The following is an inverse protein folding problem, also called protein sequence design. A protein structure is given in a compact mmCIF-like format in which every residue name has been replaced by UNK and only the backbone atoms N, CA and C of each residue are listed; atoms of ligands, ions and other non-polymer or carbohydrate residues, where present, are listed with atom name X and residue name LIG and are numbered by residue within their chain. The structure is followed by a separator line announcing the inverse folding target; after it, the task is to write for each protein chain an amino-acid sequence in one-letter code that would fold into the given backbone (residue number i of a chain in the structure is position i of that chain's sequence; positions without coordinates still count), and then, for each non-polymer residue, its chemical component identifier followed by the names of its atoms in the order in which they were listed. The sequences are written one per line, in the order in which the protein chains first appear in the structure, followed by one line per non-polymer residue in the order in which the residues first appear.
data_IF_591860894080
#
_entry.id   IF_591860894080
#
_cell.length_a   1.000
_cell.length_b   1.000
_cell.length_c   1.000
_cell.angle_alpha   90.00
_cell.angle_beta   90.00
_cell.angle_gamma   90.00
#
_symmetry.space_group_name_H-M   'P 1'
#
loop_
_entity.id
_entity.type
_entity.pdbx_description
1 polymer ?
#
# COMPACT_ATOMS: atom_id res chain seq x y z
N UNK A 1 12.36 2.52 16.96
CA UNK A 1 11.18 1.64 16.09
C UNK A 1 10.28 3.13 15.25
N UNK A 2 10.15 2.98 14.42
CA UNK A 2 9.35 4.21 13.61
C UNK A 2 7.92 3.07 13.38
N UNK A 3 6.87 3.43 13.86
CA UNK A 3 6.18 3.23 12.92
C UNK A 3 5.07 3.69 11.68
N UNK A 4 5.67 4.43 11.63
CA UNK A 4 5.64 4.95 10.32
C UNK A 4 5.89 4.17 9.18
N UNK A 5 7.33 3.96 9.42
CA UNK A 5 8.00 3.03 8.37
C UNK A 5 7.39 1.57 8.29
N UNK A 6 7.07 1.17 9.56
CA UNK A 6 6.56 -0.26 9.41
C UNK A 6 4.86 -0.22 8.78
N UNK A 7 4.55 0.98 9.04
CA UNK A 7 3.27 0.95 8.34
C UNK A 7 3.68 1.08 6.71
N UNK A 8 3.96 1.91 6.07
CA UNK A 8 4.33 1.66 5.11
C UNK A 8 4.79 0.76 4.42
N UNK A 9 5.65 0.24 5.23
CA UNK A 9 6.04 -1.41 4.33
C UNK A 9 4.83 -2.17 4.42
N UNK A 10 4.19 -2.21 5.54
CA UNK A 10 3.28 -3.56 5.40
C UNK A 10 2.07 -2.80 4.42
N UNK A 11 1.92 -1.31 4.23
CA UNK A 11 0.93 -1.47 2.93
C UNK A 11 1.63 -2.12 2.04
N UNK A 12 3.10 -1.73 1.55
CA UNK A 12 3.36 -2.04 0.68
C UNK A 12 3.80 -3.54 0.04
N UNK A 13 3.92 -4.56 1.44
CA UNK A 13 3.47 -5.81 1.24
C UNK A 13 2.56 -6.52 1.01
N UNK A 14 0.92 -6.11 1.85
CA UNK A 14 -0.08 -6.39 1.50
C UNK A 14 -0.28 -5.56 -0.24
N UNK A 15 -0.03 -4.96 -0.41
CA UNK A 15 -0.23 -4.09 -1.81
C UNK A 15 0.02 -5.72 -2.78
N UNK A 16 1.65 -6.10 -2.84
CA UNK A 16 1.96 -7.31 -3.29
C UNK A 16 1.60 -8.35 -3.12
N UNK A 17 1.24 -8.61 -1.77
CA UNK A 17 0.33 -10.03 -1.96
C UNK A 17 -1.14 -9.85 -2.67
N UNK A 18 -1.46 -8.89 -2.49
CA UNK A 18 -3.32 -8.45 -3.62
C UNK A 18 -3.05 -8.62 -4.82
N UNK A 19 -1.29 -8.21 -5.80
CA UNK A 19 -1.33 -8.70 -6.70
C UNK A 19 -0.92 -10.10 -7.05
N UNK A 20 -0.58 -10.52 -6.60
CA UNK A 20 -0.26 -12.15 -6.52
C UNK A 20 -1.53 -12.87 -6.38
N UNK A 21 -2.43 -12.61 -5.62
CA UNK A 21 -3.96 -13.37 -5.59
C UNK A 21 -4.46 -13.11 -6.41
N UNK A 22 -4.55 -11.75 -7.53
CA UNK A 22 -4.63 -11.26 -8.73
C UNK A 22 -4.47 -12.29 -9.75
N UNK A 23 -3.21 -12.60 -9.95
CA UNK A 23 -2.40 -13.49 -10.69
C UNK A 23 -2.97 -15.06 -10.43
N UNK A 24 -3.28 -15.25 -9.74
CA UNK A 24 -3.73 -16.63 -8.92
C UNK A 24 -5.26 -16.82 -9.13
N UNK A 25 -6.03 -15.72 -9.42
CA UNK A 25 -7.85 -15.75 -9.25
C UNK A 25 -8.19 -14.77 -10.07
N UNK A 26 -7.98 -14.90 -11.52
CA UNK A 26 -8.43 -14.07 -12.62
C UNK A 26 -9.87 -13.57 -12.34
N UNK A 27 -10.69 -14.32 -11.66
CA UNK A 27 -12.46 -13.79 -11.69
C UNK A 27 -12.47 -12.51 -10.60
N UNK A 28 -11.26 -12.28 -9.62
CA UNK A 28 -11.41 -11.20 -8.89
C UNK A 28 -10.05 -10.30 -9.17
N UNK A 29 -9.29 -10.59 -10.21
CA UNK A 29 -8.29 -10.12 -10.39
C UNK A 29 -8.23 -8.67 -10.21
N UNK A 30 -9.43 -7.77 -11.21
CA UNK A 30 -9.44 -6.24 -11.06
C UNK A 30 -9.64 -5.85 -9.98
N UNK A 31 -10.70 -6.47 -8.85
CA UNK A 31 -10.73 -6.16 -7.60
C UNK A 31 -9.74 -5.99 -6.59
N UNK A 32 -8.71 -6.95 -7.04
CA UNK A 32 -7.42 -7.19 -6.28
C UNK A 32 -6.69 -6.31 -6.74
N UNK A 33 -6.28 -5.81 -7.60
CA UNK A 33 -5.31 -4.79 -8.21
C UNK A 33 -5.95 -3.35 -7.82
N UNK A 34 -7.11 -3.53 -7.64
CA UNK A 34 -7.71 -1.84 -7.63
C UNK A 34 -7.11 -1.66 -6.17
N UNK A 35 -7.64 -2.92 -4.81
CA UNK A 35 -7.11 -2.36 -3.59
C UNK A 35 -5.65 -2.59 -3.47
N UNK A 36 -5.07 -3.24 -4.50
CA UNK A 36 -3.35 -2.60 -3.82
C UNK A 36 -2.73 -1.59 -4.37
N UNK A 37 -3.60 -0.92 -5.33
CA UNK A 37 -3.08 0.40 -5.76
C UNK A 37 -3.63 1.24 -4.91
N UNK A 38 -4.89 1.31 -3.91
CA UNK A 38 -5.07 2.12 -2.95
C UNK A 38 -4.53 1.72 -1.75
N UNK A 39 -3.70 0.85 -1.68
CA UNK A 39 -3.03 0.53 -0.54
C UNK A 39 -1.33 1.52 -1.16
N UNK A 40 -1.17 1.32 -2.22
CA UNK A 40 0.38 1.61 -2.70
C UNK A 40 0.13 3.41 -2.50
N UNK A 41 -1.24 3.78 -3.34
CA UNK A 41 -1.31 5.13 -2.57
C UNK A 41 -1.17 5.75 -1.57
N UNK A 42 -1.95 4.77 -0.18
CA UNK A 42 -1.52 4.99 1.17
C UNK A 42 -0.16 5.56 0.87
N UNK A 43 0.50 4.09 0.67
CA UNK A 43 2.18 4.01 1.56
C UNK A 43 2.64 5.59 0.66
N UNK A 44 2.57 5.60 -0.72
CA UNK A 44 2.97 6.89 -0.98
C UNK A 44 2.39 8.51 -0.55
N UNK A 45 1.33 8.13 -0.12
CA UNK A 45 0.98 9.59 0.98
C UNK A 45 1.55 9.43 1.89
N UNK A 46 1.89 8.19 2.76
CA UNK A 46 2.29 8.49 4.20
C UNK A 46 4.30 9.10 3.93
N UNK A 47 4.40 8.17 2.40
CA UNK A 47 6.03 8.42 2.34
C UNK A 47 6.05 9.72 2.33
N UNK A 48 5.59 10.22 1.09
CA UNK A 48 5.95 11.86 0.57
C UNK A 48 5.04 12.66 0.80
N UNK A 49 4.58 12.68 1.93
CA UNK A 49 3.61 13.65 2.40
C UNK A 49 4.59 14.82 3.54
N UNK A 50 5.15 15.77 3.14
CA UNK A 50 5.84 16.60 4.05
C UNK A 50 4.93 17.04 5.36
N UNK A 51 3.73 16.84 5.19
CA UNK A 51 3.12 17.87 6.72
C UNK A 51 2.61 16.86 7.49
N UNK A 52 3.35 15.08 6.76
CA UNK A 52 2.94 14.38 7.83
C UNK A 52 4.17 14.61 8.64
N UNK A 53 5.44 15.47 7.97
CA UNK A 53 6.13 15.60 9.23
C UNK A 53 6.12 16.90 10.16
N UNK A 54 5.78 16.79 11.14
CA UNK A 54 5.54 17.38 12.60
C UNK A 54 6.26 18.77 12.27
N UNK A 55 6.67 19.53 10.85
CA UNK A 55 7.53 20.51 10.94
C UNK A 55 6.59 21.57 11.29
N UNK A 56 5.13 21.41 11.17
CA UNK A 56 4.76 22.05 10.70
C UNK A 56 4.24 23.12 11.86
#
# INVERSE_FOLDING_TARGET
MDRLTNTIRFLRLAASELRRLAERIPEIAEELQSMAGQLEAEADDLTSDPDASPTV
#
